data_IF_258962172792
#
_entry.id   IF_258962172792
#
_cell.length_a   1.000
_cell.length_b   1.000
_cell.length_c   1.000
_cell.angle_alpha   90.00
_cell.angle_beta   90.00
_cell.angle_gamma   90.00
#
_symmetry.space_group_name_H-M   'P 1'
#
loop_
_entity.id
_entity.type
_entity.pdbx_description
1 polymer ?
#
# COMPACT_ATOMS: atom_id res chain seq x y z
N UNK A 1 -26.91 2.11 6.78
CA UNK A 1 -28.45 2.04 6.25
C UNK A 1 -28.05 0.72 5.28
N UNK A 2 -29.23 0.37 4.75
CA UNK A 2 -28.94 -0.34 3.64
C UNK A 2 -29.23 -0.10 2.00
N UNK A 3 -28.32 -0.09 0.96
CA UNK A 3 -27.73 0.19 -0.16
C UNK A 3 -28.80 -0.49 -1.16
N UNK A 4 -29.12 -0.46 -1.94
CA UNK A 4 -29.65 -1.67 -3.18
C UNK A 4 -29.40 -1.13 -4.75
N UNK A 5 -28.63 -1.66 -5.27
CA UNK A 5 -28.21 -1.38 -6.91
C UNK A 5 -29.66 -2.55 -7.85
N UNK A 6 -30.29 -1.60 -8.87
CA UNK A 6 -31.06 -2.56 -9.04
C UNK A 6 -30.85 -2.03 -10.88
N UNK A 7 -30.80 -3.25 -11.67
CA UNK A 7 -30.45 -3.22 -13.20
C UNK A 7 -31.51 -4.15 -13.66
N UNK A 8 -32.61 -4.07 -14.35
CA UNK A 8 -33.68 -5.10 -14.54
C UNK A 8 -33.98 -6.01 -13.55
N UNK A 9 -33.44 -6.70 -14.14
CA UNK A 9 -33.92 -7.93 -13.28
C UNK A 9 -33.20 -8.31 -12.35
N UNK A 10 -32.00 -7.63 -11.98
CA UNK A 10 -30.79 -7.89 -11.32
C UNK A 10 -30.67 -7.11 -10.17
N UNK A 11 -30.61 -7.80 -8.99
CA UNK A 11 -30.64 -6.48 -7.49
C UNK A 11 -29.24 -7.15 -6.58
N UNK A 12 -28.42 -6.16 -6.22
CA UNK A 12 -27.52 -6.16 -5.63
C UNK A 12 -27.81 -5.53 -3.87
N UNK A 13 -27.64 -6.25 -2.71
CA UNK A 13 -27.92 -5.37 -1.66
C UNK A 13 -27.04 -5.15 -0.99
N UNK A 14 -26.63 -4.15 -0.80
CA UNK A 14 -25.17 -3.97 0.63
C UNK A 14 -26.05 -3.70 1.94
N UNK A 15 -25.68 -4.66 3.10
CA UNK A 15 -26.11 -4.07 4.11
C UNK A 15 -25.20 -2.88 5.17
N UNK A 16 -25.46 -2.65 6.39
CA UNK A 16 -24.48 -1.92 7.02
C UNK A 16 -23.58 -0.80 6.29
N UNK A 17 -24.34 -0.03 5.48
CA UNK A 17 -23.53 0.67 4.78
C UNK A 17 -24.01 2.33 5.96
N UNK A 18 -22.45 2.96 5.78
CA UNK A 18 -22.26 4.50 6.14
C UNK A 18 -22.04 5.54 5.27
N UNK A 19 -23.07 6.58 5.52
CA UNK A 19 -22.84 7.53 4.45
C UNK A 19 -21.87 8.79 5.50
N UNK A 20 -20.30 9.14 4.85
CA UNK A 20 -19.96 10.36 5.66
C UNK A 20 -18.59 10.16 4.90
N UNK A 21 -17.51 10.87 5.52
CA UNK A 21 -16.34 11.73 4.54
C UNK A 21 -15.33 9.72 4.43
N UNK A 22 -14.95 10.15 3.35
CA UNK A 22 -13.69 8.91 2.68
C UNK A 22 -12.04 9.51 2.59
N UNK A 23 -11.04 9.08 3.30
CA UNK A 23 -9.74 9.57 2.87
C UNK A 23 -9.08 8.77 2.96
N UNK A 24 -8.06 9.00 2.14
CA UNK A 24 -6.81 8.19 1.43
C UNK A 24 -6.05 8.24 2.16
N UNK A 25 -5.69 7.18 2.96
CA UNK A 25 -4.57 7.04 3.99
C UNK A 25 -3.06 6.73 2.93
N UNK A 26 -1.91 7.29 2.12
CA UNK A 26 -1.40 6.67 1.50
C UNK A 26 -0.01 7.49 1.80
N UNK A 27 1.30 7.18 1.37
CA UNK A 27 2.22 7.32 1.55
C UNK A 27 3.60 5.73 1.93
N UNK A 28 4.77 6.41 2.69
CA UNK A 28 5.67 5.26 2.56
C UNK A 28 5.46 4.52 4.47
N UNK A 29 6.37 4.50 4.76
CA UNK A 29 6.65 4.02 6.23
C UNK A 29 6.39 4.37 7.52
N UNK A 30 6.01 6.04 7.61
CA UNK A 30 5.24 6.57 8.45
C UNK A 30 4.44 6.50 8.55
N UNK A 31 3.12 6.60 7.16
CA UNK A 31 1.52 6.44 7.21
C UNK A 31 1.66 4.77 7.35
N UNK A 32 2.68 3.82 7.14
CA UNK A 32 2.58 2.39 7.24
C UNK A 32 2.79 1.99 8.91
N UNK A 33 3.10 2.69 9.75
CA UNK A 33 3.39 2.60 10.82
C UNK A 33 1.84 2.18 12.11
N UNK A 34 2.03 1.10 12.62
CA UNK A 34 1.02 0.87 13.33
C UNK A 34 0.89 0.73 14.05
N UNK A 35 -0.83 1.27 14.98
CA UNK A 35 -0.77 1.29 16.21
C UNK A 35 -0.31 0.51 17.30
N UNK A 36 -0.31 -0.20 17.02
CA UNK A 36 0.60 -1.46 18.12
C UNK A 36 1.70 -0.89 18.21
N UNK A 37 1.97 -0.25 17.40
CA UNK A 37 4.07 0.02 17.53
C UNK A 37 4.07 1.39 18.55
N UNK A 38 3.09 2.27 18.87
CA UNK A 38 2.82 3.43 19.53
C UNK A 38 3.38 3.49 20.97
N UNK A 39 3.46 4.58 21.54
CA UNK A 39 3.55 4.49 23.19
C UNK A 39 2.54 4.59 23.67
N UNK A 40 2.40 3.49 24.64
CA UNK A 40 0.85 3.51 25.41
C UNK A 40 0.02 2.80 23.86
N UNK A 41 0.64 1.94 23.29
CA UNK A 41 -0.22 1.04 22.49
C UNK A 41 -1.66 0.13 23.10
N UNK A 42 -1.34 -0.21 24.33
CA UNK A 42 -2.16 -1.21 25.05
C UNK A 42 -3.88 -0.45 25.31
N UNK A 43 -3.49 0.78 25.68
CA UNK A 43 -4.43 2.04 26.16
C UNK A 43 -5.28 2.27 25.19
N UNK A 44 -4.15 2.79 24.39
CA UNK A 44 -4.72 3.31 23.15
C UNK A 44 -5.95 2.26 21.58
N UNK A 45 -5.19 1.42 22.15
CA UNK A 45 -6.25 -0.20 21.29
C UNK A 45 -7.62 -0.13 21.96
N UNK A 46 -7.42 -0.35 23.82
CA UNK A 46 -8.65 -0.37 24.43
C UNK A 46 -9.58 -0.11 24.62
N UNK A 47 -9.43 1.62 23.81
CA UNK A 47 -10.29 2.40 23.82
C UNK A 47 -10.77 2.96 22.57
N UNK A 48 -10.45 1.91 21.38
CA UNK A 48 -10.88 2.10 20.11
C UNK A 48 -12.16 1.46 19.68
N UNK A 49 -13.24 1.46 20.11
CA UNK A 49 -14.10 1.34 19.95
C UNK A 49 -14.84 2.70 19.05
N UNK A 50 -15.06 2.83 17.62
CA UNK A 50 -15.24 3.51 17.08
C UNK A 50 -16.18 3.13 15.84
N UNK A 51 -17.67 2.28 16.40
CA UNK A 51 -18.38 1.15 14.94
C UNK A 51 -18.50 2.47 13.86
N UNK A 52 -18.28 3.77 14.17
CA UNK A 52 -18.77 4.70 12.25
C UNK A 52 -17.08 4.99 11.75
N UNK A 53 -16.05 4.43 12.64
CA UNK A 53 -14.85 4.88 11.50
C UNK A 53 -14.16 3.04 11.18
N UNK A 54 -14.34 3.35 10.05
CA UNK A 54 -13.60 1.99 9.13
C UNK A 54 -12.57 2.11 8.19
N UNK A 55 -12.02 0.94 8.18
CA UNK A 55 -10.54 0.92 7.52
C UNK A 55 -10.73 0.07 6.25
N UNK A 56 -10.94 0.32 4.98
CA UNK A 56 -9.78 -0.71 3.62
C UNK A 56 -8.67 -0.32 3.57
N UNK A 57 -8.21 -1.54 3.97
CA UNK A 57 -6.33 -1.96 3.45
C UNK A 57 -5.87 -2.11 2.26
N UNK A 58 -5.66 -1.12 1.41
CA UNK A 58 -5.68 -2.16 0.03
C UNK A 58 -4.83 -2.92 -0.36
N UNK A 59 -4.71 -4.13 -0.75
CA UNK A 59 -3.67 -5.17 -1.14
C UNK A 59 -2.66 -4.69 -1.78
N UNK A 60 -1.19 -4.99 -1.12
CA UNK A 60 0.06 -4.50 -1.64
C UNK A 60 -0.38 -5.55 -3.37
N UNK A 61 -0.33 -4.63 -4.30
CA UNK A 61 0.22 -4.98 -5.68
C UNK A 61 1.15 -3.92 -6.37
N UNK A 62 2.54 -4.58 -6.38
CA UNK A 62 3.68 -4.00 -7.02
C UNK A 62 3.42 -4.48 -8.63
N UNK A 63 3.10 -4.89 -9.24
CA UNK A 63 3.05 -5.28 -11.08
C UNK A 63 1.48 -5.95 -11.20
N UNK A 64 0.99 -5.97 -12.54
CA UNK A 64 -0.15 -5.64 -12.73
C UNK A 64 -0.85 -7.59 -12.70
N UNK A 65 -0.15 -8.40 -12.46
CA UNK A 65 -0.46 -9.53 -13.02
C UNK A 65 -0.31 -10.19 -11.68
N UNK A 66 0.32 -9.68 -10.79
CA UNK A 66 0.42 -10.14 -9.05
C UNK A 66 -1.16 -10.40 -8.77
N UNK A 67 -0.90 -11.79 -7.94
CA UNK A 67 -2.93 -11.75 -7.14
C UNK A 67 -2.59 -11.28 -5.95
N UNK A 68 -3.56 -11.06 -5.53
CA UNK A 68 -3.39 -10.40 -3.78
C UNK A 68 -4.58 -11.33 -3.59
N UNK A 69 -5.17 -11.06 -2.21
CA UNK A 69 -5.87 -11.32 -1.18
C UNK A 69 -7.07 -10.22 -1.31
N UNK A 70 -8.03 -10.86 -1.37
CA UNK A 70 -9.35 -9.88 -1.61
C UNK A 70 -9.36 -9.22 0.00
N UNK A 71 -9.07 -8.08 0.13
CA UNK A 71 -9.54 -6.86 1.17
C UNK A 71 -11.02 -6.60 1.31
N UNK A 72 -11.39 -6.30 2.77
CA UNK A 72 -12.81 -5.85 3.20
C UNK A 72 -12.67 -4.45 3.76
N UNK A 73 -13.70 -3.99 4.42
CA UNK A 73 -14.14 -2.71 5.42
C UNK A 73 -13.87 -3.23 6.09
N UNK A 74 -13.22 -2.64 6.95
CA UNK A 74 -13.05 -3.05 9.17
C UNK A 74 -13.67 -2.17 9.38
N UNK A 75 -14.55 -2.32 10.66
CA UNK A 75 -14.86 -1.59 11.58
C UNK A 75 -13.62 -1.36 13.01
N UNK A 76 -13.45 -0.16 13.04
CA UNK A 76 -12.34 0.60 14.19
C UNK A 76 -12.50 -0.24 15.48
N UNK A 77 -11.98 -1.31 15.98
CA UNK A 77 -12.43 -2.12 17.39
C UNK A 77 -11.03 -2.14 17.80
N UNK A 78 -11.01 -2.71 19.10
CA UNK A 78 -9.77 -3.32 20.11
C UNK A 78 -9.21 -4.21 19.02
N UNK A 79 -9.47 -5.23 18.62
CA UNK A 79 -9.96 -6.13 17.66
C UNK A 79 -9.06 -5.83 16.36
N UNK A 80 -9.65 -4.65 15.80
CA UNK A 80 -8.60 -4.73 14.73
C UNK A 80 -8.09 -3.52 14.64
N UNK A 81 -7.91 -2.18 15.19
CA UNK A 81 -7.28 -0.97 15.60
C UNK A 81 -5.94 -1.15 15.95
N UNK A 82 -5.02 -2.25 16.15
CA UNK A 82 -4.33 -2.64 15.95
C UNK A 82 -3.00 -2.80 14.95
N UNK A 83 -3.68 -3.45 13.79
CA UNK A 83 -3.01 -3.07 12.66
C UNK A 83 -3.11 -1.95 11.64
N UNK A 84 -4.11 -0.63 11.77
CA UNK A 84 -4.00 0.34 11.64
C UNK A 84 -2.92 1.14 11.54
N UNK A 85 -3.08 1.89 10.41
CA UNK A 85 -2.02 3.35 10.68
C UNK A 85 -2.00 3.87 11.42
N UNK A 86 -1.24 4.45 12.57
CA UNK A 86 -1.61 4.93 13.53
C UNK A 86 -1.84 6.64 13.31
N UNK A 87 -1.07 7.17 12.34
CA UNK A 87 -1.74 8.33 11.92
C UNK A 87 -2.77 8.45 11.52
N UNK A 88 -3.47 7.36 11.02
CA UNK A 88 -4.87 7.45 10.35
C UNK A 88 -5.67 7.35 11.17
N UNK A 89 -5.56 5.83 12.06
CA UNK A 89 -6.41 6.21 13.29
C UNK A 89 -6.58 7.32 14.19
N UNK A 90 -5.47 8.29 14.62
CA UNK A 90 -5.47 9.37 15.18
C UNK A 90 -5.86 10.11 14.71
N UNK A 91 -6.09 10.52 12.88
CA UNK A 91 -6.41 11.86 12.44
C UNK A 91 -7.76 11.40 12.32
N UNK A 92 -8.70 10.27 11.99
CA UNK A 92 -9.85 9.78 11.74
C UNK A 92 -10.62 9.80 13.04
N UNK A 93 -10.03 9.07 13.87
CA UNK A 93 -10.36 9.72 15.58
C UNK A 93 -10.87 11.00 15.76
N UNK A 94 -10.20 12.14 15.21
CA UNK A 94 -10.30 13.19 15.86
C UNK A 94 -11.16 14.17 15.14
N UNK A 95 -10.97 14.01 13.35
CA UNK A 95 -12.36 14.37 12.72
C UNK A 95 -13.79 13.83 13.23
N UNK A 96 -13.60 12.56 13.35
CA UNK A 96 -15.23 12.05 14.02
C UNK A 96 -15.72 12.67 15.13
N UNK A 97 -14.69 12.62 16.09
CA UNK A 97 -15.22 13.52 17.43
C UNK A 97 -15.89 14.82 17.09
N UNK A 98 -15.29 15.58 16.60
CA UNK A 98 -14.97 16.93 15.71
C UNK A 98 -16.44 17.25 15.36
N UNK A 99 -16.51 16.10 14.43
CA UNK A 99 -17.82 16.46 13.03
C UNK A 99 -18.89 15.84 13.40
N UNK A 100 -18.83 14.22 14.20
CA UNK A 100 -20.00 13.42 14.69
C UNK A 100 -20.60 12.86 12.97
N UNK A 101 -19.37 12.66 12.14
CA UNK A 101 -19.69 12.04 10.75
C UNK A 101 -18.81 10.65 11.00
N UNK A 102 -19.37 10.02 10.11
CA UNK A 102 -18.64 8.57 9.85
C UNK A 102 -17.33 8.91 9.01
N UNK A 103 -16.31 7.80 9.52
CA UNK A 103 -14.96 8.11 8.83
C UNK A 103 -14.55 7.03 7.84
N UNK A 104 -14.50 6.88 6.78
CA UNK A 104 -13.67 5.93 5.47
C UNK A 104 -12.32 6.16 5.62
N UNK A 105 -11.46 5.02 5.87
CA UNK A 105 -10.21 5.39 5.49
C UNK A 105 -9.91 4.65 4.30
N UNK A 106 -9.04 4.74 3.26
CA UNK A 106 -8.58 3.97 2.56
C UNK A 106 -7.22 3.82 2.47
N UNK A 107 -6.48 2.59 3.60
CA UNK A 107 -5.14 2.80 3.91
C UNK A 107 -4.34 2.11 2.83
N UNK A 108 -3.24 2.79 1.51
CA UNK A 108 -2.61 2.29 0.91
C UNK A 108 -1.15 2.63 1.01
N UNK A 109 -0.17 2.39 2.13
CA UNK A 109 1.05 2.83 2.54
C UNK A 109 2.36 1.91 1.81
N UNK A 110 3.17 2.15 1.10
CA UNK A 110 4.08 1.05 1.38
C UNK A 110 5.33 2.05 1.80
N UNK A 111 6.25 1.21 2.80
CA UNK A 111 7.36 1.65 2.94
C UNK A 111 8.87 1.94 2.32
N UNK A 112 9.85 2.36 2.20
CA UNK A 112 10.36 2.81 1.87
C UNK A 112 10.62 3.48 0.64
N UNK A 113 9.31 3.63 -0.03
CA UNK A 113 9.31 3.72 -1.71
C UNK A 113 9.60 5.76 -1.46
N UNK A 114 9.54 5.90 -2.96
CA UNK A 114 10.00 7.63 -3.08
C UNK A 114 8.48 7.87 -3.71
N UNK A 115 8.29 9.47 -3.85
CA UNK A 115 7.18 10.10 -4.63
C UNK A 115 6.95 9.65 -6.21
N UNK A 116 8.23 9.14 -6.86
CA UNK A 116 8.01 9.15 -8.31
C UNK A 116 6.86 7.68 -8.45
N UNK A 117 7.06 6.84 -7.35
CA UNK A 117 6.61 5.56 -7.39
C UNK A 117 5.11 5.64 -7.07
N UNK A 118 4.74 6.89 -6.65
CA UNK A 118 3.10 7.05 -6.71
C UNK A 118 2.59 7.95 -7.82
N UNK A 119 3.50 8.24 -7.93
CA UNK A 119 3.41 9.81 -9.69
C UNK A 119 2.73 9.25 -10.81
N UNK A 120 1.77 9.29 -11.23
CA UNK A 120 1.34 8.77 -12.78
C UNK A 120 2.67 8.96 -13.62
N UNK A 121 2.53 8.26 -14.60
CA UNK A 121 3.60 8.87 -16.10
C UNK A 121 3.78 10.22 -16.69
N UNK A 122 1.87 10.13 -16.80
CA UNK A 122 1.71 11.94 -17.44
C UNK A 122 2.02 12.64 -16.59
N UNK A 123 2.28 12.77 -15.38
CA UNK A 123 2.42 13.91 -14.33
C UNK A 123 3.52 14.17 -13.95
N UNK A 124 4.68 13.27 -13.98
CA UNK A 124 6.00 13.12 -14.01
C UNK A 124 6.85 13.58 -15.46
N UNK A 125 6.00 13.23 -16.44
CA UNK A 125 6.41 13.39 -18.27
C UNK A 125 5.99 15.02 -18.55
N UNK A 126 5.27 15.86 -17.58
CA UNK A 126 4.83 17.04 -17.89
C UNK A 126 5.57 18.20 -16.81
N UNK A 127 6.61 17.86 -16.55
CA UNK A 127 7.71 18.23 -15.77
C UNK A 127 9.02 18.05 -16.00
N UNK A 128 9.57 19.04 -16.93
CA UNK A 128 11.38 19.00 -16.88
C UNK A 128 12.20 18.49 -16.40
N UNK A 129 11.78 18.56 -14.86
CA UNK A 129 12.82 18.68 -13.58
C UNK A 129 12.39 16.62 -13.13
N UNK A 130 11.36 16.36 -13.49
CA UNK A 130 10.72 15.31 -13.18
C UNK A 130 11.09 14.34 -14.37
N UNK A 131 11.45 14.43 -15.69
CA UNK A 131 11.14 13.70 -17.06
C UNK A 131 12.59 12.66 -17.06
N UNK A 132 13.69 13.18 -16.57
CA UNK A 132 15.01 12.14 -16.67
C UNK A 132 14.83 11.23 -15.21
N UNK A 133 13.96 11.20 -14.73
CA UNK A 133 13.50 9.65 -13.24
C UNK A 133 12.96 8.69 -14.38
N UNK A 134 11.91 9.39 -15.69
CA UNK A 134 11.08 8.24 -15.91
C UNK A 134 12.23 8.20 -17.39
N UNK A 135 12.58 8.62 -17.92
CA UNK A 135 13.78 8.51 -18.88
C UNK A 135 14.72 7.69 -18.63
N UNK A 136 15.31 8.02 -17.51
CA UNK A 136 16.35 6.50 -17.03
C UNK A 136 15.69 5.18 -16.80
N UNK A 137 14.48 5.19 -15.91
CA UNK A 137 13.79 4.04 -15.42
C UNK A 137 13.44 3.54 -17.11
N UNK A 138 13.38 4.07 -18.21
CA UNK A 138 12.96 3.47 -19.28
C UNK A 138 14.27 3.05 -20.28
N UNK A 139 15.28 3.58 -19.84
CA UNK A 139 16.53 3.33 -20.46
C UNK A 139 17.00 1.97 -19.75
N UNK A 140 17.09 1.61 -18.42
CA UNK A 140 17.31 0.63 -17.71
C UNK A 140 16.36 -0.42 -18.05
N UNK A 141 15.39 -0.34 -18.33
CA UNK A 141 14.29 -1.58 -18.91
C UNK A 141 14.48 -2.04 -20.69
N UNK A 142 14.93 -0.94 -21.29
CA UNK A 142 14.77 -0.88 -22.42
C UNK A 142 16.64 -2.12 -22.83
N UNK A 143 17.35 -1.73 -21.66
CA UNK A 143 18.90 -2.03 -21.65
C UNK A 143 18.88 -4.01 -21.56
N UNK A 144 17.60 -4.00 -21.19
CA UNK A 144 17.37 -5.48 -20.80
C UNK A 144 16.96 -6.58 -22.10
N UNK A 145 16.32 -5.92 -23.48
CA UNK A 145 16.28 -6.85 -24.21
C UNK A 145 15.04 -8.07 -24.01
N UNK A 146 14.91 -8.37 -25.01
CA UNK A 146 13.56 -9.61 -24.97
C UNK A 146 14.13 -10.55 -23.22
N UNK A 147 12.86 -11.10 -22.96
CA UNK A 147 13.58 -11.71 -22.00
C UNK A 147 14.68 -11.42 -20.38
N UNK A 148 15.10 -10.52 -21.18
CA UNK A 148 16.42 -10.43 -19.97
C UNK A 148 15.73 -9.51 -18.87
N UNK A 149 14.87 -9.27 -18.18
CA UNK A 149 14.70 -9.00 -17.43
C UNK A 149 14.16 -9.85 -16.38
N UNK A 150 13.39 -10.94 -16.83
CA UNK A 150 12.74 -12.08 -16.05
C UNK A 150 13.94 -12.70 -15.66
N UNK A 151 15.30 -12.96 -16.50
CA UNK A 151 16.75 -13.75 -16.42
C UNK A 151 16.37 -13.02 -14.80
N UNK A 152 17.13 -11.78 -15.46
CA UNK A 152 17.65 -11.52 -14.12
C UNK A 152 16.78 -11.42 -13.23
N UNK A 153 15.43 -11.29 -12.87
CA UNK A 153 14.88 -11.44 -11.69
C UNK A 153 14.30 -12.42 -11.12
N UNK A 154 14.60 -13.29 -11.85
CA UNK A 154 14.67 -15.22 -11.65
C UNK A 154 16.12 -15.52 -10.85
N UNK A 155 17.35 -15.08 -10.70
CA UNK A 155 18.30 -14.99 -10.84
C UNK A 155 18.46 -14.58 -9.40
N UNK A 156 17.35 -13.26 -9.30
CA UNK A 156 17.66 -12.43 -7.87
C UNK A 156 16.69 -13.56 -7.20
N UNK A 157 15.36 -13.71 -7.14
CA UNK A 157 14.69 -14.36 -6.50
C UNK A 157 15.72 -15.85 -5.85
N UNK A 158 16.12 -16.55 -6.92
CA UNK A 158 17.04 -17.60 -6.33
C UNK A 158 18.45 -17.21 -5.36
N UNK A 159 19.06 -16.27 -5.60
CA UNK A 159 20.57 -15.74 -4.27
C UNK A 159 19.46 -15.04 -3.19
N UNK A 160 18.79 -14.42 -3.66
CA UNK A 160 17.76 -14.15 -1.85
C UNK A 160 17.15 -15.15 -1.34
N UNK A 161 17.01 -16.03 -1.64
CA UNK A 161 16.47 -17.75 -1.19
C UNK A 161 17.19 -18.31 -0.39
N UNK A 162 19.19 -18.24 -1.32
CA UNK A 162 20.17 -18.94 -0.87
C UNK A 162 20.64 -17.46 0.34
N UNK A 163 20.56 -16.49 -0.02
CA UNK A 163 20.97 -15.83 1.36
C UNK A 163 20.42 -15.59 2.64
N UNK A 164 18.67 -16.19 2.10
CA UNK A 164 17.93 -16.09 3.46
C UNK A 164 18.18 -17.43 4.34
N UNK A 165 18.96 -18.58 3.93
CA UNK A 165 19.67 -19.60 4.50
C UNK A 165 20.40 -19.66 5.24
N UNK A 166 21.54 -18.42 5.29
CA UNK A 166 22.53 -18.08 5.63
C UNK A 166 22.28 -17.80 7.29
N UNK A 167 23.09 -18.07 7.93
CA UNK A 167 23.60 -18.02 9.32
C UNK A 167 23.28 -16.14 9.66
N UNK A 168 23.42 -15.66 10.49
CA UNK A 168 23.44 -14.44 11.01
C UNK A 168 24.77 -13.63 11.13
N UNK A 169 25.94 -15.05 10.98
CA UNK A 169 27.41 -15.05 10.97
C UNK A 169 27.67 -14.69 9.36
N UNK A 170 27.27 -15.30 8.47
CA UNK A 170 27.59 -15.53 7.15
C UNK A 170 26.87 -14.07 5.96
N UNK A 171 25.98 -13.91 7.08
CA UNK A 171 25.19 -12.68 6.17
C UNK A 171 26.13 -11.12 6.25
N UNK A 172 27.28 -11.23 7.36
CA UNK A 172 28.01 -10.08 7.89
C UNK A 172 29.07 -10.40 6.62
N UNK A 173 29.20 -10.65 5.97
CA UNK A 173 30.35 -11.07 4.71
C UNK A 173 29.48 -11.49 3.47
N UNK A 174 28.36 -11.31 3.00
CA UNK A 174 27.49 -11.33 1.96
C UNK A 174 26.50 -10.25 2.20
N UNK A 175 26.48 -9.36 0.77
CA UNK A 175 25.64 -8.45 0.70
C UNK A 175 24.19 -9.02 0.24
N UNK A 176 23.46 -8.70 0.74
CA UNK A 176 21.68 -9.11 -0.01
C UNK A 176 22.02 -8.53 -1.16
N UNK A 177 21.12 -9.57 -1.95
CA UNK A 177 21.56 -9.42 -3.40
C UNK A 177 20.00 -8.42 -3.51
N UNK A 178 20.35 -7.63 -4.45
CA UNK A 178 19.77 -6.46 -5.10
C UNK A 178 18.52 -6.90 -5.91
N UNK A 179 17.00 -5.83 -6.08
CA UNK A 179 15.99 -6.39 -7.02
C UNK A 179 16.68 -5.50 -7.82
N UNK A 180 16.43 -6.03 -9.28
CA UNK A 180 16.63 -5.73 -10.38
C UNK A 180 15.76 -4.34 -10.30
N UNK A 181 16.03 -3.25 -11.17
CA UNK A 181 14.78 -2.02 -11.71
C UNK A 181 14.41 -3.01 -12.73
N UNK A 182 12.66 -2.90 -12.21
CA UNK A 182 11.99 -3.28 -13.39
C UNK A 182 10.29 -3.51 -13.33
N UNK A 183 9.57 -4.39 -13.65
CA UNK A 183 8.25 -4.06 -13.58
C UNK A 183 7.63 -4.56 -12.37
N UNK A 184 8.56 -5.42 -11.86
CA UNK A 184 8.21 -5.82 -10.22
C UNK A 184 8.72 -5.42 -9.27
N UNK A 185 9.57 -4.76 -9.47
CA UNK A 185 10.24 -3.59 -8.40
C UNK A 185 9.17 -2.64 -7.99
N UNK A 186 9.07 -2.68 -6.82
CA UNK A 186 8.05 -1.66 -5.73
C UNK A 186 9.02 -0.30 -5.90
N UNK A 187 9.96 -0.09 -5.81
CA UNK A 187 10.66 1.48 -5.84
C UNK A 187 10.32 1.85 -7.61
N UNK A 188 10.42 1.06 -8.60
CA UNK A 188 10.21 1.98 -9.42
C UNK A 188 9.28 3.39 -9.76
N UNK A 189 9.80 4.38 -11.01
CA UNK A 189 8.38 4.94 -10.80
C UNK A 189 7.35 4.66 -11.00
N UNK A 190 6.19 5.32 -11.49
CA UNK A 190 5.36 5.19 -11.55
C UNK A 190 3.92 3.94 -11.03
N UNK A 191 4.56 2.60 -10.56
CA UNK A 191 4.80 1.60 -10.17
C UNK A 191 3.61 1.29 -9.18
N UNK A 192 3.35 1.92 -8.09
CA UNK A 192 2.37 1.82 -7.10
C UNK A 192 0.96 3.16 -7.95
N UNK A 193 1.33 3.91 -8.53
CA UNK A 193 0.88 4.91 -8.97
C UNK A 193 -0.67 3.87 -9.71
N UNK A 194 0.30 3.18 -10.76
CA UNK A 194 -0.18 2.01 -11.54
C UNK A 194 -1.02 0.75 -10.72
N UNK A 195 -0.67 0.29 -10.23
CA UNK A 195 -1.36 -0.57 -9.52
C UNK A 195 -2.31 -0.89 -7.68
N UNK A 196 -1.96 0.50 -7.11
CA UNK A 196 -2.60 0.70 -6.09
C UNK A 196 -3.62 2.07 -5.64
N UNK A 197 -3.17 2.55 -7.10
CA UNK A 197 -4.11 3.91 -7.20
C UNK A 197 -5.00 3.88 -8.09
N UNK A 198 -5.28 2.87 -9.00
CA UNK A 198 -6.03 2.91 -10.26
C UNK A 198 -7.03 1.90 -9.78
#
# INVERSE_FOLDING_TARGET
YKLEVINGNNKVSFQDVLIGDVWLAGGQSNMEFALRRVKDAQTEISLADYPQIRYYKVPRKFYPEQEVSKASWRVCSPQTAPEFSAIAYYFSRNIHKELNVPIGIIQTPVGGTTVEAWTSRTLLMSDKDFQPIVQHYDSIVNSYGPDGYEKLYNRYVSSLTEYHQLSEEQKKYIDKPVEPMGRKNFHRPIGLSETMLN
#
